data_IF_658611642305
#
_entry.id   IF_658611642305
#
_cell.length_a   1.000
_cell.length_b   1.000
_cell.length_c   1.000
_cell.angle_alpha   90.00
_cell.angle_beta   90.00
_cell.angle_gamma   90.00
#
_symmetry.space_group_name_H-M   'P 1'
#
loop_
_entity.id
_entity.type
_entity.pdbx_description
1 polymer ?
#
# COMPACT_ATOMS: atom_id res chain seq x y z
N UNK A 1 13.32 13.12 -16.99
CA UNK A 1 12.35 12.75 -16.07
C UNK A 1 11.08 12.42 -17.11
N UNK A 2 10.56 11.21 -17.01
CA UNK A 2 9.15 10.70 -17.50
C UNK A 2 8.18 11.20 -16.44
N UNK A 3 7.37 12.16 -17.34
CA UNK A 3 6.11 12.24 -16.12
C UNK A 3 5.03 11.24 -16.83
N UNK A 4 4.18 10.51 -15.77
CA UNK A 4 3.43 9.66 -15.72
C UNK A 4 1.69 10.10 -16.34
N UNK A 5 1.35 9.71 -17.15
CA UNK A 5 -0.18 10.14 -17.97
C UNK A 5 -1.00 9.56 -16.78
N UNK A 6 -0.65 8.51 -16.31
CA UNK A 6 -1.74 7.95 -14.89
C UNK A 6 -1.27 8.31 -13.62
N UNK A 7 -1.20 9.20 -12.93
CA UNK A 7 -0.33 9.01 -11.50
C UNK A 7 -1.10 8.73 -10.74
N UNK A 8 -0.86 8.44 -9.42
CA UNK A 8 -2.06 8.40 -8.34
C UNK A 8 -3.01 9.58 -8.09
N UNK A 9 -4.04 9.48 -7.80
CA UNK A 9 -4.89 10.82 -7.59
C UNK A 9 -5.59 11.21 -8.66
N UNK A 10 -6.05 12.27 -9.27
CA UNK A 10 -6.69 12.82 -10.15
C UNK A 10 -6.29 13.65 -11.02
N UNK A 11 -4.26 14.08 -10.95
CA UNK A 11 -3.63 14.75 -11.50
C UNK A 11 -2.72 14.06 -12.21
N UNK A 12 -2.79 14.07 -13.64
CA UNK A 12 -1.74 13.35 -14.64
C UNK A 12 -0.63 14.91 -14.88
N UNK A 13 0.19 14.06 -14.84
CA UNK A 13 1.15 15.20 -15.75
C UNK A 13 2.01 15.01 -17.00
N UNK A 14 1.79 16.27 -17.64
CA UNK A 14 2.01 15.87 -19.65
C UNK A 14 2.91 16.81 -19.75
N UNK A 15 3.92 16.21 -19.67
CA UNK A 15 5.44 17.07 -20.67
C UNK A 15 4.87 17.35 -22.64
N UNK A 16 5.12 18.47 -22.60
CA UNK A 16 4.12 18.97 -23.84
C UNK A 16 5.34 18.79 -25.14
N UNK A 17 6.20 18.68 -24.41
CA UNK A 17 7.87 18.41 -25.57
C UNK A 17 8.31 16.75 -25.43
N UNK A 18 7.42 16.01 -24.86
CA UNK A 18 8.03 14.58 -24.82
C UNK A 18 7.07 14.06 -26.00
N UNK A 19 7.50 13.73 -27.26
CA UNK A 19 6.73 12.82 -28.00
C UNK A 19 6.76 11.25 -27.46
N UNK A 20 5.87 10.31 -27.92
CA UNK A 20 5.51 8.93 -27.27
C UNK A 20 7.04 8.57 -27.96
N UNK A 21 8.12 7.90 -26.84
CA UNK A 21 8.46 6.36 -27.47
C UNK A 21 7.61 5.63 -27.44
N UNK A 22 8.12 5.33 -28.98
CA UNK A 22 7.77 4.38 -30.14
C UNK A 22 8.03 3.05 -28.99
N UNK A 23 7.31 2.16 -28.63
CA UNK A 23 7.93 1.17 -27.62
C UNK A 23 8.19 0.10 -28.34
N UNK A 24 8.43 0.12 -30.05
CA UNK A 24 9.06 -1.12 -30.44
C UNK A 24 10.62 -1.32 -30.41
N UNK A 25 10.95 -0.51 -29.95
CA UNK A 25 12.76 -0.46 -29.43
C UNK A 25 13.07 -1.30 -27.71
N UNK A 26 12.23 -1.81 -27.19
CA UNK A 26 12.63 -1.87 -25.61
C UNK A 26 12.45 -3.60 -25.43
N UNK A 27 13.46 -4.29 -25.59
CA UNK A 27 13.84 -5.74 -24.80
C UNK A 27 12.18 -6.44 -25.34
N UNK A 28 11.98 -7.50 -23.91
CA UNK A 28 10.82 -8.13 -23.27
C UNK A 28 9.73 -7.47 -23.06
N UNK A 29 8.60 -7.95 -23.52
CA UNK A 29 7.27 -7.62 -22.44
C UNK A 29 7.39 -6.74 -21.11
N UNK A 30 8.19 -8.08 -20.71
CA UNK A 30 8.23 -7.43 -19.26
C UNK A 30 8.87 -6.07 -19.14
N UNK A 31 9.99 -6.10 -19.64
CA UNK A 31 11.17 -4.79 -19.76
C UNK A 31 10.16 -3.21 -19.95
N UNK A 32 9.37 -3.48 -21.22
CA UNK A 32 8.55 -2.59 -21.39
C UNK A 32 7.43 -2.24 -20.47
N UNK A 33 7.00 -3.32 -19.74
CA UNK A 33 5.96 -3.04 -18.96
C UNK A 33 6.63 -2.45 -17.36
N UNK A 34 8.11 -2.54 -17.30
CA UNK A 34 8.48 -2.04 -16.36
C UNK A 34 8.83 -0.85 -16.60
N UNK A 35 9.39 0.00 -17.36
CA UNK A 35 9.58 0.76 -17.98
C UNK A 35 8.37 1.64 -17.81
N UNK A 36 7.13 1.36 -18.66
CA UNK A 36 5.70 2.04 -18.16
C UNK A 36 5.60 2.07 -17.13
N UNK A 37 5.88 1.36 -15.93
CA UNK A 37 5.25 1.35 -14.77
C UNK A 37 6.68 1.99 -14.29
N UNK A 38 7.41 2.59 -14.15
CA UNK A 38 8.46 3.41 -13.16
C UNK A 38 8.00 4.67 -13.75
N UNK A 39 6.93 5.10 -14.48
CA UNK A 39 7.28 6.74 -15.05
C UNK A 39 5.80 6.67 -14.40
N UNK A 40 5.11 5.51 -13.84
CA UNK A 40 3.30 6.59 -13.25
C UNK A 40 3.59 5.77 -11.46
N UNK A 41 4.16 4.88 -10.87
CA UNK A 41 4.46 4.67 -9.70
C UNK A 41 5.80 4.04 -9.40
N UNK A 42 6.20 4.58 -8.10
CA UNK A 42 7.33 4.56 -7.77
C UNK A 42 7.43 3.08 -6.94
N UNK A 43 8.73 2.30 -7.18
CA UNK A 43 8.74 1.00 -6.42
C UNK A 43 9.88 0.51 -7.04
N UNK A 44 10.70 -0.56 -6.32
CA UNK A 44 11.47 -1.60 -6.54
C UNK A 44 11.31 -2.58 -7.26
N UNK A 45 9.83 -2.78 -7.08
CA UNK A 45 8.95 -4.04 -7.97
C UNK A 45 8.37 -3.55 -8.82
N UNK A 46 8.48 -4.52 -10.36
CA UNK A 46 8.32 -4.48 -11.34
C UNK A 46 6.42 -4.32 -11.16
N UNK A 47 5.89 -3.21 -11.56
CA UNK A 47 4.91 -3.25 -11.65
C UNK A 47 4.07 -2.55 -12.94
N UNK A 48 2.68 -3.09 -12.99
CA UNK A 48 2.29 -2.49 -15.23
C UNK A 48 0.51 -2.07 -14.58
N UNK A 49 0.62 -0.86 -14.95
CA UNK A 49 -1.10 -0.74 -14.84
C UNK A 49 -1.95 -1.53 -16.17
N UNK A 50 -3.54 -1.40 -15.51
CA UNK A 50 -3.81 -2.84 -16.17
C UNK A 50 -4.93 -2.26 -16.43
N UNK A 51 -5.80 -2.99 -17.79
CA UNK A 51 -7.78 -2.75 -17.83
C UNK A 51 -7.99 -4.11 -17.57
N UNK A 52 -9.38 -4.58 -17.74
CA UNK A 52 -9.93 -5.84 -18.29
C UNK A 52 -10.97 -5.86 -19.27
N UNK A 53 -10.63 -6.62 -20.16
CA UNK A 53 -11.70 -6.43 -21.21
C UNK A 53 -12.02 -8.10 -21.57
N UNK A 54 -13.00 -8.21 -21.43
CA UNK A 54 -13.76 -9.58 -21.54
C UNK A 54 -13.22 -10.93 -20.68
N UNK A 55 -12.74 -10.82 -19.22
CA UNK A 55 -12.41 -11.41 -17.98
C UNK A 55 -11.14 -11.52 -18.35
N UNK A 56 -10.29 -10.66 -19.36
CA UNK A 56 -8.59 -10.75 -19.63
C UNK A 56 -7.85 -9.85 -19.03
N UNK A 57 -6.80 -10.05 -17.98
CA UNK A 57 -5.89 -8.24 -17.39
C UNK A 57 -4.99 -8.44 -18.82
N UNK A 58 -4.97 -7.00 -19.26
CA UNK A 58 -4.25 -6.37 -20.59
C UNK A 58 -3.50 -5.29 -19.73
N UNK A 59 -2.39 -5.25 -20.24
CA UNK A 59 -1.93 -4.07 -20.17
C UNK A 59 -2.25 -2.40 -20.37
N UNK A 60 -2.59 -1.89 -19.81
CA UNK A 60 -3.03 -0.37 -20.21
C UNK A 60 -2.69 0.13 -21.63
N UNK A 61 -3.16 1.09 -22.48
CA UNK A 61 -2.78 1.83 -23.30
C UNK A 61 -2.27 3.10 -22.84
N UNK A 62 -2.13 4.02 -24.00
CA UNK A 62 -1.61 5.29 -23.31
C UNK A 62 -2.87 6.27 -23.26
N UNK A 63 -4.41 5.69 -23.46
CA UNK A 63 -5.74 6.26 -23.21
C UNK A 63 -6.49 5.93 -22.34
N UNK A 64 -6.92 6.48 -21.23
CA UNK A 64 -7.92 6.51 -20.30
C UNK A 64 -7.42 5.90 -19.08
N UNK A 65 -7.97 6.13 -17.81
CA UNK A 65 -7.75 5.38 -16.40
C UNK A 65 -7.27 3.99 -16.38
N UNK A 66 -6.50 3.77 -16.00
CA UNK A 66 -5.95 2.15 -16.00
C UNK A 66 -6.60 1.56 -14.35
N UNK A 67 -7.61 1.08 -14.03
CA UNK A 67 -8.38 0.31 -12.57
C UNK A 67 -7.50 -0.49 -12.17
N UNK A 68 -6.58 -0.94 -12.85
CA UNK A 68 -5.69 -2.56 -12.28
C UNK A 68 -4.44 -1.88 -12.01
N UNK A 69 -3.18 -2.87 -11.10
CA UNK A 69 -2.43 -2.34 -10.92
C UNK A 69 -1.78 -4.27 -10.85
N UNK A 70 -1.04 -4.58 -11.96
CA UNK A 70 0.13 -5.86 -11.97
C UNK A 70 0.99 -5.85 -10.94
N UNK A 71 1.70 -6.61 -10.71
CA UNK A 71 3.17 -6.48 -9.14
C UNK A 71 3.15 -7.71 -9.81
N UNK A 72 4.61 -7.83 -10.47
CA UNK A 72 5.40 -9.38 -10.44
C UNK A 72 6.26 -9.61 -9.41
N UNK A 73 6.81 -10.82 -9.47
CA UNK A 73 7.80 -11.27 -8.40
C UNK A 73 9.19 -10.98 -9.04
N UNK A 74 9.85 -10.41 -7.86
CA UNK A 74 11.20 -10.20 -7.30
C UNK A 74 12.40 -10.95 -7.28
N UNK A 75 13.21 -11.17 -8.34
CA UNK A 75 14.26 -12.64 -8.05
C UNK A 75 14.67 -12.40 -6.61
N UNK A 76 15.17 -11.44 -5.85
CA UNK A 76 15.90 -10.95 -4.94
C UNK A 76 14.80 -11.68 -3.40
N UNK A 77 13.88 -11.53 -3.72
CA UNK A 77 12.60 -11.58 -2.78
C UNK A 77 11.72 -12.76 -3.37
N UNK A 78 11.86 -14.08 -3.32
CA UNK A 78 11.00 -15.24 -3.50
C UNK A 78 9.86 -14.91 -2.63
N UNK A 79 9.10 -15.64 -3.30
CA UNK A 79 7.42 -15.59 -2.96
C UNK A 79 6.83 -13.95 -2.45
N UNK A 80 7.20 -13.16 -2.79
CA UNK A 80 7.04 -11.53 -2.88
C UNK A 80 5.61 -11.13 -2.72
N UNK A 81 4.83 -11.63 -4.21
CA UNK A 81 3.81 -11.59 -4.56
C UNK A 81 2.90 -12.03 -3.48
N UNK A 82 2.76 -13.43 -3.39
CA UNK A 82 2.69 -14.00 -2.17
C UNK A 82 2.50 -13.92 -0.78
N UNK A 83 3.44 -13.39 -0.45
CA UNK A 83 3.26 -12.75 1.01
C UNK A 83 2.19 -11.08 0.91
N UNK A 84 2.56 -10.40 0.00
CA UNK A 84 1.75 -9.32 -0.17
C UNK A 84 0.44 -9.68 -0.23
N UNK A 85 -0.52 -11.27 -1.01
CA UNK A 85 -1.51 -11.24 -0.97
C UNK A 85 -2.24 -11.88 0.28
N UNK A 86 -1.15 -12.76 0.91
CA UNK A 86 -1.41 -13.45 2.56
C UNK A 86 -1.62 -12.20 3.24
N UNK A 87 -0.68 -11.32 3.80
CA UNK A 87 -0.88 -10.35 4.49
C UNK A 87 -1.83 -9.01 4.41
N UNK A 88 -2.24 -8.95 3.04
CA UNK A 88 -3.49 -8.57 2.72
C UNK A 88 -5.02 -8.87 3.21
N UNK A 89 -4.84 -9.96 2.94
CA UNK A 89 -6.21 -11.16 3.89
C UNK A 89 -5.90 -11.43 5.28
N UNK A 90 -5.24 -11.23 5.31
CA UNK A 90 -5.11 -11.05 7.09
C UNK A 90 -5.31 -10.08 7.68
N UNK A 91 -4.57 -9.20 6.61
CA UNK A 91 -5.42 -8.04 6.97
C UNK A 91 -6.61 -7.47 7.09
N UNK A 92 -7.15 -8.30 6.14
CA UNK A 92 -9.09 -8.16 5.81
C UNK A 92 -9.97 -9.07 7.08
N UNK A 93 -9.11 -10.13 7.52
CA UNK A 93 -9.72 -10.86 8.68
C UNK A 93 -9.79 -9.73 9.59
N UNK A 94 -8.87 -9.25 10.03
CA UNK A 94 -8.66 -8.43 11.51
C UNK A 94 -9.31 -7.02 11.43
N UNK A 95 -9.58 -6.23 10.09
CA UNK A 95 -9.69 -4.99 9.75
C UNK A 95 -11.13 -5.35 9.36
N UNK A 96 -11.37 -6.34 8.15
CA UNK A 96 -12.77 -6.61 7.52
C UNK A 96 -12.53 -6.00 6.00
N UNK A 97 -12.86 -6.50 5.46
CA UNK A 97 -13.22 -6.51 3.43
C UNK A 97 -12.82 -5.30 3.88
N UNK A 98 -13.88 -4.42 3.62
CA UNK A 98 -14.28 -3.22 3.49
C UNK A 98 -12.41 -2.04 3.41
N UNK A 99 -11.79 -2.59 4.39
CA UNK A 99 -10.64 -1.57 4.75
C UNK A 99 -9.63 -1.85 4.52
N UNK A 100 -9.63 -2.79 3.20
CA UNK A 100 -8.17 -3.32 2.73
C UNK A 100 -8.43 -3.36 1.58
N UNK A 101 -7.55 -3.34 0.75
CA UNK A 101 -7.52 -2.91 -1.40
C UNK A 101 -7.82 -4.21 -1.31
N UNK A 102 -8.46 -4.88 -2.34
CA UNK A 102 -9.16 -5.60 -2.91
C UNK A 102 -7.63 -6.19 -3.60
N UNK A 103 -7.78 -7.55 -3.68
CA UNK A 103 -6.36 -8.36 -4.71
C UNK A 103 -6.46 -9.46 -4.63
N UNK A 104 -6.14 -9.97 -6.64
CA UNK A 104 -6.33 -11.53 -6.60
C UNK A 104 -4.71 -11.89 -7.84
N UNK A 105 -4.59 -13.17 -7.69
CA UNK A 105 -3.69 -13.39 -8.38
C UNK A 105 -4.51 -13.55 -9.86
N UNK A 106 -3.57 -13.56 -11.28
CA UNK A 106 -3.66 -13.69 -12.40
C UNK A 106 -2.37 -13.37 -13.50
N UNK A 107 -2.86 -13.38 -15.05
CA UNK A 107 -1.89 -13.50 -15.99
C UNK A 107 -2.43 -12.08 -16.47
N UNK A 108 -0.87 -11.48 -16.69
CA UNK A 108 -1.47 -10.03 -18.10
C UNK A 108 -1.00 -10.75 -19.71
N UNK A 109 -2.01 -10.62 -20.05
CA UNK A 109 -1.78 -11.11 -21.59
C UNK A 109 -0.34 -10.51 -21.75
N UNK A 110 0.43 -11.66 -22.77
CA UNK A 110 1.87 -10.80 -23.21
C UNK A 110 2.61 -10.69 -22.33
N UNK A 111 2.81 -10.91 -20.88
CA UNK A 111 3.48 -11.27 -20.23
C UNK A 111 3.57 -12.67 -19.23
N UNK A 112 4.45 -12.98 -19.32
CA UNK A 112 4.74 -14.60 -18.55
C UNK A 112 4.93 -14.27 -17.33
N UNK A 113 4.11 -15.32 -17.01
CA UNK A 113 4.30 -15.53 -15.20
C UNK A 113 2.41 -14.78 -14.16
N UNK A 114 2.72 -15.49 -13.21
CA UNK A 114 1.69 -14.99 -12.39
C UNK A 114 1.83 -13.47 -11.60
N UNK A 115 1.21 -12.54 -11.77
CA UNK A 115 1.14 -11.56 -10.50
C UNK A 115 0.16 -11.58 -9.78
N UNK A 116 0.30 -10.17 -8.78
CA UNK A 116 -0.65 -10.05 -8.09
C UNK A 116 -1.50 -8.78 -8.77
N UNK A 117 -2.91 -8.98 -8.72
CA UNK A 117 -3.88 -7.59 -9.84
C UNK A 117 -4.17 -7.23 -8.63
N UNK A 118 -3.68 -5.47 -7.92
CA UNK A 118 -4.57 -4.93 -7.10
C UNK A 118 -5.35 -3.75 -8.13
N UNK A 119 -6.56 -4.08 -7.54
CA UNK A 119 -7.50 -3.59 -7.89
C UNK A 119 -7.68 -1.81 -7.26
N UNK A 120 -7.39 -0.93 -8.12
CA UNK A 120 -7.35 0.60 -7.52
C UNK A 120 -8.42 1.59 -7.23
N UNK A 121 -8.30 1.63 -5.75
CA UNK A 121 -9.52 2.72 -5.62
C UNK A 121 -9.32 3.76 -5.63
N UNK A 122 -8.69 4.60 -6.11
CA UNK A 122 -8.50 6.10 -6.48
C UNK A 122 -9.09 5.94 -8.27
N UNK A 123 -9.50 5.05 -8.85
CA UNK A 123 -10.48 5.00 -9.91
C UNK A 123 -11.70 4.22 -9.89
N UNK A 124 -12.68 4.87 -9.55
CA UNK A 124 -14.21 4.84 -10.08
C UNK A 124 -14.74 5.52 -11.23
N UNK A 125 -15.72 4.41 -11.65
CA UNK A 125 -16.87 5.23 -12.67
C UNK A 125 -15.64 5.72 -13.84
N UNK A 126 -15.15 5.15 -14.29
CA UNK A 126 -14.25 5.74 -15.69
C UNK A 126 -13.70 7.08 -14.86
N UNK A 127 -13.51 7.84 -13.84
CA UNK A 127 -12.51 8.62 -13.34
C UNK A 127 -11.99 8.68 -12.29
N UNK A 128 -10.90 9.53 -12.13
CA UNK A 128 -9.74 9.59 -11.15
C UNK A 128 -10.35 10.38 -9.98
N UNK A 129 -10.15 9.73 -8.77
CA UNK A 129 -10.93 10.43 -7.46
C UNK A 129 -9.38 11.26 -6.88
N UNK A 130 -9.22 12.57 -5.99
CA UNK A 130 -8.28 12.86 -5.35
C UNK A 130 -7.77 11.64 -4.80
N UNK A 131 -6.37 11.67 -4.11
CA UNK A 131 -5.79 10.59 -3.47
C UNK A 131 -4.41 11.17 -3.31
N UNK A 132 -3.72 11.16 -2.27
CA UNK A 132 -2.58 11.55 -1.63
C UNK A 132 -2.08 11.00 -0.45
N UNK A 133 -0.84 11.00 -0.67
CA UNK A 133 -0.54 9.93 0.10
C UNK A 133 -0.01 10.60 1.60
N UNK A 134 0.75 10.18 2.82
CA UNK A 134 0.53 11.38 3.83
C UNK A 134 1.85 12.23 3.62
N UNK A 135 2.70 11.41 2.78
CA UNK A 135 3.95 13.06 2.48
C UNK A 135 3.60 13.64 1.86
N UNK A 136 3.23 13.57 1.03
CA UNK A 136 1.75 14.81 0.16
C UNK A 136 1.28 15.90 1.08
N UNK A 137 0.20 14.73 1.69
CA UNK A 137 -0.42 16.03 2.70
C UNK A 137 0.54 16.80 3.17
N UNK A 138 1.28 16.35 3.74
CA UNK A 138 2.33 16.91 4.85
C UNK A 138 3.12 18.03 4.68
N UNK A 139 3.54 17.81 3.09
CA UNK A 139 4.41 18.51 1.98
C UNK A 139 5.83 17.93 2.72
N UNK A 140 5.97 17.00 2.63
CA UNK A 140 6.98 16.39 3.15
C UNK A 140 8.18 15.69 1.71
N UNK A 141 9.37 16.36 1.66
CA UNK A 141 9.97 15.57 0.58
C UNK A 141 10.42 14.53 0.53
N UNK A 142 10.71 12.99 0.31
CA UNK A 142 10.80 12.14 -0.32
C UNK A 142 13.10 11.77 0.35
N UNK A 143 13.66 12.87 0.33
CA UNK A 143 15.14 12.75 -0.11
C UNK A 143 15.17 12.01 -1.48
N UNK A 144 16.95 12.31 -1.85
CA UNK A 144 17.43 11.82 -3.04
C UNK A 144 17.39 10.68 -3.16
N UNK A 145 17.31 9.44 -1.77
CA UNK A 145 17.56 8.37 -1.76
C UNK A 145 16.39 7.35 -1.54
N UNK A 146 15.27 8.48 -1.26
CA UNK A 146 13.85 7.83 -1.00
C UNK A 146 13.77 7.78 0.52
N UNK A 147 14.85 7.80 1.34
CA UNK A 147 14.99 7.15 2.63
C UNK A 147 14.05 8.64 3.72
N UNK A 148 14.10 9.60 2.96
CA UNK A 148 12.75 10.63 3.63
C UNK A 148 11.57 10.15 4.02
N UNK A 149 11.06 8.86 3.39
CA UNK A 149 10.09 8.41 3.42
C UNK A 149 9.71 6.97 5.04
N UNK A 150 10.97 6.90 5.70
CA UNK A 150 11.38 6.46 7.12
C UNK A 150 11.48 7.64 8.06
N UNK A 151 11.44 9.02 7.60
CA UNK A 151 12.29 9.96 8.76
C UNK A 151 10.61 10.80 9.43
N UNK A 152 9.59 10.06 8.73
CA UNK A 152 8.20 10.49 9.87
C UNK A 152 8.03 9.30 11.07
N UNK A 153 7.32 10.52 11.79
CA UNK A 153 6.98 10.21 12.87
C UNK A 153 5.08 9.19 12.94
N UNK A 154 4.95 8.74 14.47
CA UNK A 154 3.80 8.33 14.64
C UNK A 154 3.09 9.78 14.84
N UNK A 155 3.40 10.69 15.69
CA UNK A 155 2.77 12.20 15.67
C UNK A 155 2.60 12.77 14.12
N UNK A 156 3.40 12.90 13.32
CA UNK A 156 2.88 12.94 11.69
C UNK A 156 1.94 12.17 10.95
N UNK A 157 1.86 10.78 11.54
CA UNK A 157 0.36 9.93 11.31
C UNK A 157 -0.84 10.79 11.77
N UNK A 158 -0.46 11.12 12.66
CA UNK A 158 -1.87 12.22 13.83
C UNK A 158 -2.48 13.10 13.17
N UNK A 159 -1.23 13.91 12.36
CA UNK A 159 -0.91 15.24 11.79
C UNK A 159 -2.00 15.42 10.84
N UNK A 160 -1.07 14.08 9.89
CA UNK A 160 -1.98 14.01 8.26
C UNK A 160 -3.45 13.80 8.39
N UNK A 161 -4.02 12.74 9.19
CA UNK A 161 -5.11 12.58 9.95
C UNK A 161 -6.17 13.68 10.05
N UNK A 162 -5.79 14.69 10.76
CA UNK A 162 -6.65 16.25 10.96
C UNK A 162 -6.98 16.79 9.27
N UNK A 163 -6.40 16.13 8.19
CA UNK A 163 -7.19 16.88 6.77
C UNK A 163 -8.19 15.86 6.57
N UNK A 164 -8.61 14.77 6.80
CA UNK A 164 -9.55 13.74 7.25
C UNK A 164 -10.66 14.57 7.77
N UNK A 165 -11.94 14.33 6.89
CA UNK A 165 -13.45 14.70 7.01
C UNK A 165 -13.99 14.14 8.36
N UNK A 166 -13.25 13.33 8.57
CA UNK A 166 -13.53 12.50 9.99
C UNK A 166 -12.48 12.05 10.82
N UNK A 167 -11.82 13.06 11.50
CA UNK A 167 -10.47 12.37 11.99
C UNK A 167 -10.74 11.96 13.08
N UNK A 168 -11.65 11.55 14.11
CA UNK A 168 -11.75 10.73 15.46
C UNK A 168 -11.87 9.59 14.49
N UNK A 169 -12.63 9.34 13.95
CA UNK A 169 -12.93 8.04 13.35
C UNK A 169 -11.86 7.09 12.14
N UNK A 170 -10.76 8.14 11.52
CA UNK A 170 -9.90 7.77 10.84
C UNK A 170 -8.54 7.42 11.59
N UNK A 171 -8.65 8.04 12.76
CA UNK A 171 -7.17 7.91 13.73
C UNK A 171 -8.07 6.51 14.62
N UNK A 172 -8.99 6.04 15.01
CA UNK A 172 -9.03 4.63 15.66
C UNK A 172 -9.06 3.94 13.97
N UNK A 173 -9.55 4.03 12.55
CA UNK A 173 -8.85 3.00 11.90
C UNK A 173 -7.35 2.94 11.22
N UNK A 174 -6.46 4.37 11.66
CA UNK A 174 -5.38 3.94 11.60
C UNK A 174 -4.72 3.17 12.66
N UNK A 175 -5.05 3.48 13.98
CA UNK A 175 -4.53 2.81 15.07
C UNK A 175 -5.01 0.96 14.94
N UNK A 176 -6.05 0.72 14.30
CA UNK A 176 -6.58 -0.59 14.04
C UNK A 176 -5.60 -1.43 13.04
N UNK A 177 -5.18 -0.80 11.85
CA UNK A 177 -4.15 -0.51 10.73
C UNK A 177 -2.68 -1.26 11.57
N UNK A 178 -2.25 -0.16 12.33
CA UNK A 178 -1.00 -0.40 12.98
C UNK A 178 -0.86 -2.17 13.42
N UNK A 179 -1.96 -1.91 14.53
CA UNK A 179 -2.30 -3.09 15.73
C UNK A 179 -1.95 -4.26 14.50
N UNK A 180 -2.61 -4.04 13.78
CA UNK A 180 -2.66 -5.34 12.64
C UNK A 180 -1.34 -5.61 11.64
N UNK A 181 -0.68 -4.46 11.34
CA UNK A 181 0.76 -4.41 10.86
C UNK A 181 1.80 -4.88 11.92
N UNK A 182 1.88 -4.68 13.14
CA UNK A 182 2.34 -5.82 13.61
C UNK A 182 2.22 -7.06 13.91
N UNK A 183 0.84 -7.10 13.81
CA UNK A 183 0.38 -9.22 14.07
C UNK A 183 0.87 -9.58 12.46
N UNK A 184 0.84 -9.00 12.04
CA UNK A 184 1.37 -9.85 10.22
C UNK A 184 2.30 -9.61 9.71
N UNK A 185 3.64 -8.74 10.76
CA UNK A 185 4.56 -8.57 10.23
C UNK A 185 4.81 -7.49 8.49
N UNK A 186 3.91 -6.93 9.21
CA UNK A 186 4.19 -5.07 7.82
C UNK A 186 5.56 -4.45 8.62
N UNK A 187 6.38 -4.16 8.07
CA UNK A 187 7.11 -3.17 8.66
C UNK A 187 7.34 -2.27 7.70
N UNK A 188 6.94 -2.22 6.38
CA UNK A 188 6.87 -1.45 5.53
C UNK A 188 6.18 -0.05 5.28
N UNK A 189 5.74 -0.13 6.81
CA UNK A 189 4.22 1.06 7.17
C UNK A 189 4.81 2.46 6.67
N UNK A 190 5.60 2.94 6.37
CA UNK A 190 5.64 4.01 5.65
C UNK A 190 4.90 5.10 5.31
N UNK A 191 4.71 6.94 5.87
CA UNK A 191 3.95 7.49 5.21
C UNK A 191 3.38 7.55 3.76
N UNK A 192 4.29 6.78 2.71
CA UNK A 192 3.90 6.86 1.59
C UNK A 192 2.86 5.67 1.14
N UNK A 193 2.74 4.64 2.20
CA UNK A 193 2.05 3.67 2.41
C UNK A 193 0.39 4.07 3.12
N UNK A 194 0.37 4.92 3.57
CA UNK A 194 -1.16 5.85 3.96
C UNK A 194 -1.47 6.83 3.08
N UNK A 195 -2.80 6.93 2.73
CA UNK A 195 -3.23 8.15 1.88
C UNK A 195 -4.18 8.86 2.30
N UNK A 196 -5.12 9.93 2.12
CA UNK A 196 -6.21 10.12 2.20
C UNK A 196 -6.69 10.35 0.65
N UNK A 197 -8.25 10.10 0.64
CA UNK A 197 -8.88 9.57 -0.82
C UNK A 197 -10.29 10.97 -0.53
N UNK A 198 -10.55 11.18 -1.77
CA UNK A 198 -11.37 12.24 -1.72
C UNK A 198 -13.17 10.82 -2.15
N UNK A 199 -13.93 11.20 -1.15
CA UNK A 199 -15.55 10.90 -0.95
C UNK A 199 -16.31 11.60 -1.09
N UNK A 200 -17.64 11.51 -1.34
CA UNK A 200 -18.62 12.34 -0.89
C UNK A 200 -18.86 13.12 -0.01
N UNK A 201 -18.38 12.78 0.68
CA UNK A 201 -18.18 13.30 2.46
C UNK A 201 -16.95 14.37 2.88
N UNK A 202 -16.30 14.05 1.54
CA UNK A 202 -14.80 14.84 1.81
C UNK A 202 -13.74 14.03 1.91
N UNK A 203 -12.23 14.52 2.05
CA UNK A 203 -10.68 13.30 2.40
C UNK A 203 -11.64 12.31 3.68
N UNK A 204 -11.23 11.22 3.48
CA UNK A 204 -11.32 10.15 4.01
C UNK A 204 -9.68 9.00 4.05
N UNK A 205 -9.42 8.55 5.06
CA UNK A 205 -8.50 7.28 5.17
C UNK A 205 -8.37 6.41 4.45
N UNK A 206 -7.63 5.85 3.25
CA UNK A 206 -8.21 4.77 2.34
C UNK A 206 -8.08 3.55 3.32
N UNK A 207 -8.51 2.44 1.97
CA UNK A 207 -7.89 0.95 2.59
C UNK A 207 -6.80 0.66 3.08
N UNK A 208 -6.45 -0.18 3.21
CA UNK A 208 -5.22 -0.88 3.96
C UNK A 208 -4.08 -1.30 2.26
N UNK A 209 -2.87 -0.65 1.99
CA UNK A 209 -2.53 -1.47 0.64
C UNK A 209 -1.03 -1.37 1.20
N UNK A 210 -0.55 -1.86 -0.39
CA UNK A 210 1.00 -2.59 -0.38
C UNK A 210 1.89 -2.53 1.06
N UNK A 211 0.81 -3.97 1.29
CA UNK A 211 1.64 -4.41 2.83
C UNK A 211 1.84 -6.07 2.62
N UNK A 212 2.85 -5.91 3.05
CA UNK A 212 3.76 -7.11 2.96
C UNK A 212 4.27 -7.47 4.42
N UNK A 213 4.55 -8.98 4.93
CA UNK A 213 5.35 -9.40 5.98
C UNK A 213 6.75 -9.10 5.47
N UNK A 214 7.61 -7.73 5.81
CA UNK A 214 8.79 -7.60 5.72
C UNK A 214 9.35 -8.29 6.76
N UNK A 215 9.44 -8.50 7.62
CA UNK A 215 9.94 -9.22 8.76
C UNK A 215 10.38 -10.88 8.48
N UNK A 216 9.95 -11.34 7.51
CA UNK A 216 10.27 -12.83 6.82
C UNK A 216 11.55 -12.70 5.99
N UNK A 217 11.88 -11.49 5.56
CA UNK A 217 13.12 -11.32 4.76
C UNK A 217 14.11 -10.53 5.50
N UNK A 218 13.98 -10.63 6.47
CA UNK A 218 15.32 -9.86 7.44
C UNK A 218 16.98 -10.80 7.29
N UNK A 219 16.50 -12.07 6.92
CA UNK A 219 17.97 -12.56 6.22
C UNK A 219 18.31 -12.76 5.25
N UNK A 220 17.87 -11.59 4.04
CA UNK A 220 18.05 -11.00 3.15
C UNK A 220 18.22 -9.13 3.28
N UNK A 221 18.59 -8.94 4.39
CA UNK A 221 19.33 -7.56 4.75
C UNK A 221 17.67 -6.85 4.69
N UNK A 222 16.34 -7.05 4.37
CA UNK A 222 15.70 -6.17 4.67
C UNK A 222 15.39 -5.82 6.13
N UNK A 223 14.69 -4.36 6.70
CA UNK A 223 15.03 -3.88 8.05
C UNK A 223 13.39 -4.95 8.64
N UNK A 224 13.98 -5.03 9.42
CA UNK A 224 12.46 -5.69 10.29
C UNK A 224 12.40 -4.60 11.62
N UNK A 225 12.58 -3.33 11.12
CA UNK A 225 12.14 -2.30 12.25
C UNK A 225 10.56 -1.30 11.71
N UNK A 226 9.93 -1.53 12.26
CA UNK A 226 9.43 -0.28 11.72
C UNK A 226 8.93 1.01 11.21
N UNK A 227 8.49 1.07 9.60
CA UNK A 227 8.35 2.55 9.25
C UNK A 227 8.37 3.96 9.78
N UNK A 228 7.69 3.84 11.10
CA UNK A 228 7.85 5.29 11.62
C UNK A 228 8.28 5.51 13.19
N UNK A 229 8.89 6.39 13.22
CA UNK A 229 9.57 6.82 14.38
C UNK A 229 8.67 7.07 15.49
N UNK A 230 9.33 6.56 17.07
CA UNK A 230 8.79 6.71 17.89
C UNK A 230 10.68 7.73 18.82
N UNK A 231 10.56 8.60 19.53
CA UNK A 231 11.02 9.71 20.02
C UNK A 231 12.56 9.27 19.11
N UNK A 232 12.22 9.83 17.97
CA UNK A 232 13.44 9.57 16.56
C UNK A 232 13.88 8.74 16.29
N UNK A 233 13.57 7.22 17.20
CA UNK A 233 13.94 5.90 16.46
C UNK A 233 13.04 5.29 16.10
N UNK A 234 13.52 4.12 15.00
CA UNK A 234 12.28 3.24 14.63
C UNK A 234 12.55 1.96 15.24
N UNK A 235 11.10 1.57 15.93
CA UNK A 235 11.28 0.56 16.84
C UNK A 235 11.55 -1.06 16.11
N UNK A 236 11.85 -2.15 16.62
CA UNK A 236 12.04 -3.45 16.00
C UNK A 236 10.53 -3.74 16.12
N UNK A 237 10.20 -5.03 14.99
CA UNK A 237 8.82 -5.22 15.09
C UNK A 237 8.19 -6.32 16.10
N UNK A 238 9.23 -6.96 16.53
CA UNK A 238 9.13 -7.98 18.45
C UNK A 238 8.65 -7.16 19.50
N UNK A 239 9.55 -5.79 19.08
CA UNK A 239 9.39 -4.90 20.17
C UNK A 239 7.71 -4.28 20.84
N UNK A 240 7.00 -4.63 19.65
CA UNK A 240 5.26 -3.96 20.17
C UNK A 240 4.65 -5.31 21.06
N UNK A 241 4.39 -4.80 22.42
CA UNK A 241 3.66 -5.24 22.90
C UNK A 241 2.54 -4.27 23.03
N UNK A 242 1.26 -4.17 24.17
CA UNK A 242 0.30 -3.73 24.46
C UNK A 242 0.57 -2.59 24.53
N UNK A 243 1.21 -2.39 25.74
CA UNK A 243 2.08 -1.14 26.21
C UNK A 243 2.17 -0.11 25.38
N UNK A 244 3.42 -0.29 24.50
CA UNK A 244 3.56 0.36 23.53
C UNK A 244 2.83 0.68 22.57
N UNK A 245 1.75 -0.19 22.09
CA UNK A 245 0.67 -0.06 21.27
C UNK A 245 -0.15 1.34 21.61
N UNK A 246 -0.61 1.39 23.37
CA UNK A 246 -1.21 2.04 23.58
C UNK A 246 -0.47 4.03 23.64
N UNK A 247 0.57 3.25 23.59
CA UNK A 247 1.62 5.25 23.83
C UNK A 247 1.26 5.09 21.91
N UNK A 248 1.60 4.64 21.02
CA UNK A 248 1.51 4.96 19.63
C UNK A 248 0.18 5.33 19.51
N UNK A 249 -1.05 4.73 20.31
CA UNK A 249 -2.23 5.42 19.85
C UNK A 249 -2.47 6.61 20.45
N UNK A 250 -1.72 6.91 21.52
CA UNK A 250 -1.51 8.64 22.34
C UNK A 250 -0.77 9.71 21.21
N UNK A 251 -0.24 8.80 20.59
CA UNK A 251 0.75 9.40 19.87
C UNK A 251 0.44 10.21 18.61
N UNK A 252 -0.99 9.59 17.91
CA UNK A 252 -1.51 9.42 16.48
C UNK A 252 -2.48 10.28 17.38
N UNK A 253 -3.12 10.64 18.91
CA UNK A 253 -4.08 11.92 19.32
C UNK A 253 -5.44 10.50 19.30
N UNK A 254 -5.52 9.32 19.63
CA UNK A 254 -6.48 8.21 19.76
C UNK A 254 -6.68 8.44 21.35
N UNK A 255 -7.89 8.78 21.80
CA UNK A 255 -7.72 8.53 22.81
C UNK A 255 -7.36 7.10 23.74
N UNK A 256 -6.99 6.77 25.05
CA UNK A 256 -6.41 5.65 25.61
C UNK A 256 -7.91 4.39 25.65
N UNK A 257 -9.07 5.32 26.21
CA UNK A 257 -9.99 4.03 26.36
C UNK A 257 -10.35 3.58 24.92
N UNK A 258 -10.73 4.24 23.66
CA UNK A 258 -10.82 3.88 22.30
C UNK A 258 -9.72 2.71 21.85
N UNK A 259 -7.96 2.80 22.29
CA UNK A 259 -7.38 2.32 21.97
C UNK A 259 -7.59 0.90 22.31
N UNK A 260 -7.82 0.95 23.04
CA UNK A 260 -7.98 -0.04 24.30
C UNK A 260 -8.99 -1.53 23.76
N UNK A 261 -10.21 -0.69 23.40
CA UNK A 261 -11.43 -0.94 22.61
C UNK A 261 -11.22 -1.48 21.47
N UNK A 262 -10.28 -1.08 20.93
CA UNK A 262 -9.84 -1.53 19.40
C UNK A 262 -9.28 -2.59 19.73
N UNK A 263 -7.94 -2.90 20.33
CA UNK A 263 -7.30 -3.99 21.23
C UNK A 263 -7.72 -5.02 20.95
N UNK A 264 -8.87 -5.10 22.28
CA UNK A 264 -9.58 -5.79 22.65
C UNK A 264 -10.52 -6.69 21.31
N UNK A 265 -10.78 -5.92 20.27
CA UNK A 265 -11.61 -6.23 19.11
C UNK A 265 -10.92 -6.87 18.16
N UNK A 266 -9.69 -6.60 18.14
CA UNK A 266 -8.41 -7.59 17.65
C UNK A 266 -8.01 -8.69 18.04
N UNK A 267 -7.76 -8.85 19.50
CA UNK A 267 -7.38 -10.11 20.15
C UNK A 267 -8.61 -11.22 20.06
N UNK A 268 -10.25 -10.37 19.94
CA UNK A 268 -11.29 -11.56 19.42
C UNK A 268 -10.88 -12.14 18.06
N UNK A 269 -10.22 -11.78 17.17
CA UNK A 269 -10.15 -12.26 15.64
C UNK A 269 -8.70 -13.25 15.71
N UNK A 270 -8.00 -13.38 16.98
CA UNK A 270 -6.76 -14.35 17.23
C UNK A 270 -7.35 -15.47 16.41
N UNK A 271 -8.40 -16.37 16.55
CA UNK A 271 -8.77 -17.77 16.29
C UNK A 271 -8.63 -17.53 14.90
N UNK A 272 -9.29 -16.53 14.38
CA UNK A 272 -10.00 -16.58 12.84
C UNK A 272 -8.30 -16.62 12.23
N UNK A 273 -7.46 -15.64 12.31
CA UNK A 273 -6.40 -15.24 11.44
C UNK A 273 -5.69 -16.60 11.57
N UNK A 274 -5.44 -17.26 12.63
CA UNK A 274 -4.73 -18.83 12.94
C UNK A 274 -5.41 -19.72 11.90
N UNK A 275 -6.59 -19.93 12.00
CA UNK A 275 -7.53 -20.76 10.92
C UNK A 275 -7.14 -20.60 9.63
N UNK A 276 -6.84 -19.64 9.31
CA UNK A 276 -6.56 -18.32 8.06
C UNK A 276 -5.23 -19.28 7.23
N UNK A 277 -4.42 -19.33 8.65
CA UNK A 277 -2.99 -20.01 8.23
C UNK A 277 -2.89 -20.63 8.11
N UNK A 278 -3.63 -21.56 7.75
CA UNK A 278 -3.72 -23.71 8.28
C UNK A 278 -4.02 -24.02 6.43
N UNK A 279 -5.27 -22.95 6.05
CA UNK A 279 -5.71 -22.83 4.42
C UNK A 279 -4.59 -22.45 3.70
N UNK A 280 -4.22 -23.40 2.31
CA UNK A 280 -3.54 -22.77 1.13
C UNK A 280 -4.38 -21.72 0.55
N UNK A 281 -2.78 -20.09 -0.13
CA UNK A 281 -3.83 -19.60 -0.78
C UNK A 281 -4.72 -20.49 -1.76
N UNK A 282 -5.46 -20.01 -2.17
CA UNK A 282 -5.82 -20.38 -3.64
C UNK A 282 -5.31 -19.66 -5.01
N UNK A 283 -4.14 -20.50 -5.26
CA UNK A 283 -3.24 -20.09 -6.47
C UNK A 283 -3.73 -20.79 -7.89
N UNK A 284 -3.82 -20.39 -8.78
CA UNK A 284 -4.04 -21.15 -10.37
C UNK A 284 -3.08 -21.79 -10.34
#
# INVERSE_FOLDING_TARGET
MSFGRDCVGAIGVIDPEQRPIGLKALGSPLDQAAIRSERTISGVQAKILCVEENGTTLPAGDSGPAPLIAKFPKRDLPGMVRNEALTLELCAVLLGKGEVNAVRFGMVEGIPGVALIVERFDRRDGGNLRCEDFMQVLNRRPGRDHQGKYNASYEDLGAALEFSSAPVLDRRRAFLRLAAYVLVGNVDCHMKNWSLMETATGLRLTPAYDALNGYVYGAQGYTTRFGLLADGERAQWDSHDRTRLLDLAARIGLPRKAAEAALDSLKRKKEVVFARLDRPLGLP
#
